data_IF_661850331340
#
_entry.id   IF_661850331340
#
_cell.length_a   1.000
_cell.length_b   1.000
_cell.length_c   1.000
_cell.angle_alpha   90.00
_cell.angle_beta   90.00
_cell.angle_gamma   90.00
#
_symmetry.space_group_name_H-M   'P 1'
#
loop_
_entity.id
_entity.type
_entity.pdbx_description
1 polymer ?
#
# COMPACT_ATOMS: atom_id res chain seq x y z
N UNK A 1 -13.02 -35.12 32.38
CA UNK A 1 -14.02 -33.96 32.42
C UNK A 1 -13.17 -32.95 33.46
N UNK A 2 -12.99 -31.60 32.73
CA UNK A 2 -13.04 -30.44 32.98
C UNK A 2 -11.93 -30.37 33.04
N UNK A 3 -10.98 -28.91 32.49
CA UNK A 3 -11.38 -27.84 31.92
C UNK A 3 -9.72 -26.56 31.38
N UNK A 4 -9.37 -26.85 30.61
CA UNK A 4 -8.74 -25.99 29.62
C UNK A 4 -9.07 -24.75 29.54
N UNK A 5 -8.11 -23.86 30.15
CA UNK A 5 -8.68 -22.67 30.52
C UNK A 5 -8.47 -22.02 29.07
N UNK A 6 -8.72 -21.67 27.77
CA UNK A 6 -8.62 -21.02 27.26
C UNK A 6 -9.17 -19.25 27.69
N UNK A 7 -7.93 -18.33 27.95
CA UNK A 7 -8.39 -17.18 27.83
C UNK A 7 -8.61 -16.67 27.01
N UNK A 8 -9.93 -16.50 26.40
CA UNK A 8 -10.22 -15.71 25.49
C UNK A 8 -10.21 -13.91 25.71
N UNK A 9 -9.05 -13.49 25.05
CA UNK A 9 -8.01 -12.46 25.27
C UNK A 9 -9.30 -11.72 23.97
N UNK A 10 -10.04 -10.22 24.29
CA UNK A 10 -10.29 -9.54 23.52
C UNK A 10 -9.11 -9.53 22.04
N UNK A 11 -9.58 -9.86 21.18
CA UNK A 11 -9.20 -9.78 20.12
C UNK A 11 -9.76 -8.16 19.23
N UNK A 12 -9.26 -6.87 20.01
CA UNK A 12 -9.31 -5.84 19.39
C UNK A 12 -8.40 -5.05 18.03
N UNK A 13 -8.43 -5.69 16.54
CA UNK A 13 -8.09 -5.32 15.69
C UNK A 13 -8.51 -4.05 15.45
N UNK A 14 -7.53 -3.15 15.89
CA UNK A 14 -7.39 -1.74 15.73
C UNK A 14 -6.60 -1.74 14.28
N UNK A 15 -7.59 -1.29 13.01
CA UNK A 15 -7.40 -0.81 11.81
C UNK A 15 -6.60 0.60 11.98
N UNK A 16 -5.56 0.94 11.79
CA UNK A 16 -4.45 1.94 11.55
C UNK A 16 -4.62 2.79 10.10
N UNK A 17 -5.89 2.87 9.48
CA UNK A 17 -5.91 3.52 8.10
C UNK A 17 -5.27 4.66 8.29
N UNK A 18 -3.80 5.11 7.98
CA UNK A 18 -3.30 6.33 7.95
C UNK A 18 -3.48 6.47 6.64
N UNK A 19 -4.77 7.02 6.59
CA UNK A 19 -5.05 7.91 4.93
C UNK A 19 -4.29 9.48 5.00
N UNK A 20 -3.33 9.64 4.54
CA UNK A 20 -3.01 10.74 3.87
C UNK A 20 -3.52 11.48 2.93
N UNK A 21 -4.81 11.87 3.45
CA UNK A 21 -5.58 13.02 2.85
C UNK A 21 -5.22 14.16 2.87
N UNK A 22 -4.52 15.03 2.06
CA UNK A 22 -4.62 16.41 1.60
C UNK A 22 -6.04 16.58 1.88
N UNK A 23 -5.83 17.54 2.91
CA UNK A 23 -7.04 18.56 3.24
C UNK A 23 -7.41 18.69 1.52
N UNK A 24 -8.35 18.55 1.16
CA UNK A 24 -9.60 19.38 -0.01
C UNK A 24 -10.41 20.25 0.88
N UNK A 25 -8.83 22.05 1.25
CA UNK A 25 -9.12 23.27 2.16
C UNK A 25 -10.29 23.54 -0.07
N UNK A 26 -11.69 23.94 0.89
CA UNK A 26 -12.72 24.35 0.22
C UNK A 26 -11.84 25.92 0.69
N UNK A 27 -10.73 25.77 -0.85
CA UNK A 27 -10.52 27.51 -1.15
C UNK A 27 -10.62 27.06 -2.81
N UNK A 28 -11.30 27.64 -3.30
CA UNK A 28 -11.11 28.07 -4.86
C UNK A 28 -9.48 28.95 -4.90
N UNK A 29 -8.42 27.99 -4.59
CA UNK A 29 -6.83 28.36 -4.82
C UNK A 29 -7.22 27.97 -6.47
N UNK A 30 -7.59 29.77 -7.10
CA UNK A 30 -7.03 29.54 -8.40
C UNK A 30 -5.81 29.15 -8.85
N UNK A 31 -6.04 27.92 -9.95
CA UNK A 31 -5.49 27.21 -10.05
C UNK A 31 -4.50 27.66 -11.27
N UNK A 32 -3.16 28.18 -10.45
CA UNK A 32 -1.75 28.54 -10.95
C UNK A 32 -1.50 27.72 -12.08
N UNK A 33 -1.60 27.57 -13.42
CA UNK A 33 -1.24 27.46 -14.11
C UNK A 33 0.37 26.50 -13.92
N UNK A 34 0.42 25.57 -13.50
CA UNK A 34 1.72 24.91 -13.65
C UNK A 34 2.61 25.04 -14.66
N UNK A 35 3.83 26.02 -14.73
CA UNK A 35 4.65 25.81 -15.69
C UNK A 35 5.59 24.29 -15.73
N UNK A 36 5.22 23.90 -14.75
CA UNK A 36 6.17 22.44 -14.64
C UNK A 36 5.47 21.13 -15.05
N UNK A 37 6.04 19.99 -14.51
CA UNK A 37 5.21 18.34 -14.33
C UNK A 37 5.22 18.63 -13.61
N UNK A 38 3.74 18.26 -12.76
CA UNK A 38 3.27 17.68 -11.18
C UNK A 38 3.39 16.53 -10.98
N UNK A 39 3.92 16.21 -10.66
CA UNK A 39 3.61 14.17 -9.82
C UNK A 39 2.54 14.52 -8.94
N UNK A 40 1.86 13.17 -8.89
CA UNK A 40 1.36 13.47 -7.07
C UNK A 40 1.10 12.00 -6.81
N UNK A 41 1.57 11.29 -5.73
CA UNK A 41 1.90 10.03 -5.24
C UNK A 41 0.42 9.86 -3.90
N UNK A 42 0.38 9.16 -4.12
CA UNK A 42 -0.64 8.52 -2.97
C UNK A 42 -1.32 7.35 -2.37
N UNK A 43 -0.97 6.69 -1.81
CA UNK A 43 -1.30 5.31 -1.07
C UNK A 43 -1.39 4.66 0.78
N UNK A 44 -1.65 3.70 0.49
CA UNK A 44 -1.92 3.18 1.60
C UNK A 44 -1.37 2.29 2.34
N UNK A 45 -0.88 1.98 3.65
CA UNK A 45 0.14 0.82 3.78
C UNK A 45 -0.97 0.34 5.17
N UNK A 46 -0.84 -1.02 5.22
CA UNK A 46 -1.12 -1.68 6.39
C UNK A 46 -0.48 -2.39 7.57
N UNK A 47 -0.87 -2.01 8.96
CA UNK A 47 0.27 -2.84 9.97
C UNK A 47 -0.68 -3.07 10.97
N UNK A 48 -0.40 -4.33 11.53
CA UNK A 48 -1.48 -4.86 12.40
C UNK A 48 -0.45 -5.27 13.69
N UNK A 49 -0.88 -4.90 15.19
CA UNK A 49 -0.05 -4.72 16.09
C UNK A 49 -1.36 -5.29 17.37
N UNK A 50 -0.55 -5.98 18.52
CA UNK A 50 -1.31 -6.30 19.35
C UNK A 50 -1.59 -5.17 20.67
N UNK A 51 -2.55 -5.61 21.34
CA UNK A 51 -2.44 -4.45 22.60
C UNK A 51 -1.00 -3.93 23.27
N UNK A 52 -0.33 -4.59 23.29
CA UNK A 52 1.28 -3.94 23.44
C UNK A 52 1.90 -3.09 22.66
N UNK A 53 1.09 -2.63 21.50
CA UNK A 53 2.31 -2.21 20.18
C UNK A 53 2.65 -2.86 19.70
N UNK A 54 3.20 -4.50 20.27
CA UNK A 54 3.91 -5.42 19.25
C UNK A 54 3.65 -5.58 17.99
N UNK A 55 4.28 -5.66 17.06
CA UNK A 55 3.78 -5.82 15.40
C UNK A 55 3.54 -7.20 15.33
N UNK A 56 2.28 -7.38 14.45
CA UNK A 56 1.27 -8.78 14.26
C UNK A 56 2.57 -8.99 12.88
N UNK A 57 2.83 -10.43 12.80
CA UNK A 57 3.47 -11.06 11.23
C UNK A 57 2.55 -11.63 10.53
N UNK A 58 3.28 -11.53 9.17
CA UNK A 58 2.03 -12.92 8.35
C UNK A 58 0.94 -11.78 7.86
N UNK A 59 0.57 -10.94 7.73
CA UNK A 59 -0.25 -10.23 7.66
C UNK A 59 -0.25 -9.81 5.78
N UNK A 60 0.14 -10.94 4.76
CA UNK A 60 -0.11 -10.71 3.42
C UNK A 60 -1.40 -11.82 2.89
N UNK A 61 -2.35 -11.96 3.33
CA UNK A 61 -3.52 -11.95 2.61
C UNK A 61 -3.69 -10.95 2.12
N UNK A 62 -4.40 -11.63 0.37
CA UNK A 62 -5.08 -10.37 -1.18
C UNK A 62 -6.84 -10.50 -0.59
N UNK A 63 -7.03 -8.72 0.25
CA UNK A 63 -8.51 -9.14 0.62
C UNK A 63 -8.89 -8.57 -0.35
N UNK A 64 -8.45 -8.05 -1.22
CA UNK A 64 -8.57 -6.93 -2.79
C UNK A 64 -7.71 -7.55 -4.44
N UNK A 65 -8.32 -8.13 -4.79
CA UNK A 65 -7.82 -8.61 -6.21
C UNK A 65 -7.93 -8.00 -6.89
N UNK A 66 -6.47 -7.70 -7.45
CA UNK A 66 -5.91 -6.82 -8.92
C UNK A 66 -6.43 -7.13 -10.26
N UNK A 67 -6.91 -6.54 -11.00
CA UNK A 67 -7.17 -6.96 -12.47
C UNK A 67 -6.03 -7.67 -12.94
N UNK A 68 -6.23 -8.87 -14.09
CA UNK A 68 -5.31 -9.95 -14.53
C UNK A 68 -4.21 -9.73 -15.29
N UNK A 69 -4.57 -8.11 -16.02
CA UNK A 69 -3.60 -7.78 -16.63
C UNK A 69 -2.16 -7.02 -15.75
N UNK A 70 -2.49 -7.19 -14.14
CA UNK A 70 -1.10 -6.80 -13.30
C UNK A 70 -0.21 -7.27 -13.32
N UNK A 71 0.72 -6.90 -13.24
CA UNK A 71 2.02 -7.49 -14.03
C UNK A 71 2.51 -8.55 -12.11
N UNK A 72 2.80 -9.19 -11.98
CA UNK A 72 2.99 -10.11 -10.80
C UNK A 72 4.53 -10.38 -11.00
N UNK A 73 5.69 -10.34 -9.82
CA UNK A 73 7.13 -10.73 -9.86
C UNK A 73 6.95 -12.14 -9.16
N UNK A 74 5.99 -12.33 -8.51
CA UNK A 74 5.68 -14.42 -7.65
C UNK A 74 4.76 -13.92 -7.21
N UNK A 75 4.00 -15.17 -6.79
CA UNK A 75 2.21 -15.11 -6.02
C UNK A 75 2.77 -15.24 -4.58
N UNK A 76 3.33 -14.26 -4.25
CA UNK A 76 3.14 -13.81 -2.80
C UNK A 76 2.76 -13.49 -1.58
N UNK A 77 0.95 -13.53 -2.26
CA UNK A 77 0.07 -13.04 -1.76
C UNK A 77 -0.96 -14.22 -1.80
N UNK A 78 -1.72 -15.07 -1.40
CA UNK A 78 -2.76 -15.95 -1.12
C UNK A 78 -4.03 -15.02 -1.86
N UNK A 79 -4.41 -15.47 -2.78
CA UNK A 79 -5.97 -15.69 -3.11
C UNK A 79 -7.03 -15.78 -2.17
N UNK A 80 -8.37 -15.12 -2.36
CA UNK A 80 -9.19 -15.68 -1.15
C UNK A 80 -10.24 -16.99 -2.05
N UNK A 81 -10.11 -16.60 -3.35
CA UNK A 81 -10.68 -17.81 -3.98
C UNK A 81 -9.86 -18.95 -5.21
N UNK A 82 -8.75 -18.91 -4.31
CA UNK A 82 -7.91 -20.43 -4.38
C UNK A 82 -8.54 -21.46 -3.41
N UNK A 83 -9.24 -21.85 -3.68
CA UNK A 83 -9.37 -23.83 -2.99
C UNK A 83 -8.36 -23.97 -3.13
N UNK A 84 -7.39 -24.53 -1.92
CA UNK A 84 -6.20 -25.05 -1.61
C UNK A 84 -6.29 -26.38 -3.51
N UNK A 85 -5.35 -25.31 -4.50
CA UNK A 85 -5.09 -26.63 -4.94
C UNK A 85 -4.97 -28.53 -4.85
N UNK A 86 -5.86 -29.10 -5.17
CA UNK A 86 -5.91 -30.36 -4.52
C UNK A 86 -4.50 -31.26 -4.41
N UNK A 87 -3.56 -30.74 -4.88
CA UNK A 87 -1.84 -31.08 -5.22
C UNK A 87 -1.14 -30.65 -4.99
N UNK A 88 -1.27 -29.35 -4.01
CA UNK A 88 -0.12 -28.83 -2.99
C UNK A 88 0.26 -29.62 -1.51
N UNK A 89 1.02 -29.99 -1.23
CA UNK A 89 1.35 -30.54 0.70
C UNK A 89 1.68 -29.07 1.42
N UNK A 90 0.93 -27.68 0.87
CA UNK A 90 1.43 -26.75 2.21
C UNK A 90 0.31 -25.92 1.45
N UNK A 91 -0.54 -25.53 2.94
CA UNK A 91 -1.33 -24.17 2.75
C UNK A 91 -0.64 -23.18 2.20
N UNK A 92 -1.00 -22.16 1.49
CA UNK A 92 -0.44 -20.64 1.01
C UNK A 92 0.12 -20.06 2.73
N UNK A 93 1.78 -19.83 2.43
CA UNK A 93 2.23 -19.61 3.70
C UNK A 93 1.87 -18.05 3.63
N UNK A 94 1.30 -17.72 4.65
CA UNK A 94 1.59 -16.12 5.66
C UNK A 94 3.05 -16.21 5.98
N UNK A 95 3.53 -15.46 5.33
CA UNK A 95 5.32 -15.27 5.19
C UNK A 95 5.35 -14.14 6.62
N UNK A 96 6.24 -15.22 7.17
CA UNK A 96 5.72 -14.59 8.88
C UNK A 96 7.13 -13.43 8.66
N UNK A 97 7.50 -13.08 7.98
CA UNK A 97 8.77 -11.45 7.68
C UNK A 97 7.78 -10.77 7.73
N UNK A 98 6.49 -10.92 6.97
CA UNK A 98 5.55 -9.50 6.37
C UNK A 98 4.87 -8.95 7.73
N UNK A 99 5.19 -7.59 8.14
CA UNK A 99 5.02 -6.59 9.25
C UNK A 99 3.92 -5.91 8.58
N UNK A 100 4.32 -5.22 6.71
CA UNK A 100 3.46 -4.04 6.32
C UNK A 100 3.15 -4.89 5.11
N UNK A 101 1.73 -4.50 4.60
CA UNK A 101 1.50 -4.75 3.53
C UNK A 101 1.28 -2.87 2.60
N UNK A 102 2.24 -2.85 1.61
CA UNK A 102 1.70 -1.33 0.84
C UNK A 102 0.63 -1.63 -0.62
N UNK A 103 -0.84 -1.17 -0.06
CA UNK A 103 -1.57 -1.78 -0.62
C UNK A 103 -2.07 -0.81 -2.00
N UNK A 104 -2.15 -0.08 -2.24
CA UNK A 104 -2.36 0.76 -3.74
C UNK A 104 -1.60 2.16 -3.52
N UNK A 105 -0.64 2.22 -3.66
CA UNK A 105 -0.64 3.69 -3.96
C UNK A 105 0.08 3.34 -5.57
N UNK A 106 -0.61 4.65 -6.12
CA UNK A 106 -0.65 5.10 -7.46
C UNK A 106 0.13 6.67 -7.78
N UNK A 107 0.72 6.87 -8.77
CA UNK A 107 1.74 7.92 -9.01
C UNK A 107 0.24 8.37 -10.42
N UNK A 108 0.10 9.65 -10.39
CA UNK A 108 -0.60 10.66 -11.41
C UNK A 108 0.91 11.81 -11.60
N UNK A 109 0.55 11.88 -13.15
CA UNK A 109 1.30 12.96 -13.91
C UNK A 109 0.10 14.04 -14.27
N UNK A 110 0.67 15.42 -14.00
CA UNK A 110 -0.23 16.70 -14.42
C UNK A 110 0.83 17.36 -15.32
N UNK A 111 1.13 17.17 -16.23
CA UNK A 111 1.69 18.42 -17.23
C UNK A 111 1.45 19.97 -17.12
N UNK A 112 2.32 20.17 -17.47
CA UNK A 112 1.87 22.05 -17.53
C UNK A 112 0.41 22.22 -17.93
N UNK A 113 -0.02 23.50 -17.71
CA UNK A 113 -1.84 24.02 -18.22
C UNK A 113 -1.31 24.32 -19.49
N UNK A 114 -2.10 23.56 -20.77
CA UNK A 114 -2.09 23.65 -21.99
C UNK A 114 -1.54 23.53 -22.69
N UNK A 115 -0.20 22.19 -22.43
CA UNK A 115 0.48 21.23 -22.81
C UNK A 115 -0.27 20.32 -24.06
N UNK A 116 -0.36 20.63 -25.21
CA UNK A 116 -0.90 19.92 -26.29
C UNK A 116 0.40 18.54 -26.81
N UNK A 117 1.55 18.97 -26.17
CA UNK A 117 2.73 18.37 -26.73
C UNK A 117 2.69 17.30 -25.78
N UNK A 118 3.28 15.37 -25.84
CA UNK A 118 3.32 14.69 -25.02
C UNK A 118 4.66 14.95 -24.36
N UNK A 119 5.01 14.72 -22.85
CA UNK A 119 6.26 14.74 -22.45
C UNK A 119 7.06 13.40 -21.80
N UNK A 120 7.99 13.19 -22.10
CA UNK A 120 9.19 12.17 -21.86
C UNK A 120 9.63 12.00 -20.68
N UNK A 121 9.39 10.75 -19.64
CA UNK A 121 10.08 10.80 -18.43
C UNK A 121 10.46 9.38 -18.04
N UNK A 122 11.05 9.40 -17.40
CA UNK A 122 11.66 8.26 -16.65
C UNK A 122 11.42 8.14 -14.67
N UNK A 123 10.84 7.45 -14.10
CA UNK A 123 10.26 7.51 -13.40
C UNK A 123 10.94 5.79 -12.36
N UNK A 124 11.76 5.75 -10.93
CA UNK A 124 11.76 4.63 -9.73
C UNK A 124 11.08 4.91 -8.98
N UNK A 125 10.79 4.15 -8.11
CA UNK A 125 9.88 3.60 -6.94
C UNK A 125 11.26 2.57 -6.29
N UNK A 126 11.33 3.25 -4.98
CA UNK A 126 12.11 2.02 -4.55
C UNK A 126 11.62 1.98 -2.72
N UNK A 127 11.63 0.54 -2.21
CA UNK A 127 10.60 0.19 -1.28
C UNK A 127 11.48 -0.72 -0.02
N UNK A 128 12.43 0.29 0.77
CA UNK A 128 13.45 -0.01 1.63
C UNK A 128 12.65 -0.98 2.71
N UNK A 129 13.49 -1.98 3.01
CA UNK A 129 12.69 -3.49 3.74
C UNK A 129 11.33 -4.01 3.05
N UNK A 130 11.49 -3.97 1.72
CA UNK A 130 10.11 -4.28 1.28
C UNK A 130 10.22 -4.97 0.16
N UNK A 131 9.68 -5.92 -0.60
CA UNK A 131 9.42 -5.55 -2.30
C UNK A 131 8.08 -5.32 -2.62
N UNK A 132 8.19 -4.75 -3.78
CA UNK A 132 6.92 -3.91 -4.84
C UNK A 132 6.42 -5.61 -5.48
N UNK A 133 5.36 -6.08 -5.29
CA UNK A 133 4.97 -7.28 -5.92
C UNK A 133 4.26 -7.10 -7.04
N UNK A 134 3.31 -6.51 -6.96
CA UNK A 134 2.98 -6.27 -7.95
C UNK A 134 2.65 -4.74 -9.02
N UNK A 135 2.44 -4.99 -9.90
CA UNK A 135 2.61 -3.44 -10.76
C UNK A 135 2.01 -3.09 -11.85
N UNK A 136 1.82 -2.23 -12.64
CA UNK A 136 1.10 -1.59 -13.72
C UNK A 136 1.41 0.01 -14.24
N UNK A 137 1.41 0.14 -15.30
CA UNK A 137 1.68 -0.32 -16.78
C UNK A 137 3.72 -1.19 -16.46
N UNK A 138 4.23 -2.52 -17.33
CA UNK A 138 5.04 -2.52 -17.41
C UNK A 138 6.67 -1.99 -17.18
N UNK A 139 7.23 -2.54 -16.51
CA UNK A 139 8.64 -1.84 -15.67
C UNK A 139 9.59 -2.78 -15.56
N UNK A 140 11.02 -2.03 -15.47
CA UNK A 140 12.10 -2.82 -15.29
C UNK A 140 11.95 -3.50 -13.37
N UNK A 141 12.23 -4.58 -13.36
CA UNK A 141 12.03 -4.83 -11.88
C UNK A 141 13.16 -5.41 -11.55
N UNK A 142 13.32 -5.12 -9.80
CA UNK A 142 14.45 -5.49 -8.99
C UNK A 142 14.22 -5.84 -7.87
N UNK A 143 13.89 -7.16 -7.64
CA UNK A 143 13.34 -8.31 -6.31
C UNK A 143 14.15 -9.06 -6.22
N UNK A 144 15.65 -8.71 -5.28
CA UNK A 144 16.73 -9.29 -4.99
C UNK A 144 16.19 -10.71 -3.74
N UNK A 145 16.39 -11.81 -3.96
CA UNK A 145 15.89 -12.86 -2.83
C UNK A 145 14.36 -13.40 -3.73
N UNK A 146 13.64 -12.75 -4.81
CA UNK A 146 13.08 -13.36 -5.13
C UNK A 146 13.05 -13.66 -6.69
N UNK A 147 13.66 -14.92 -6.84
CA UNK A 147 14.05 -15.34 -8.16
C UNK A 147 13.13 -15.78 -8.88
N UNK A 148 13.39 -15.79 -10.03
CA UNK A 148 11.87 -16.00 -10.60
C UNK A 148 11.94 -17.83 -10.98
N UNK A 149 10.92 -18.23 -10.81
CA UNK A 149 11.01 -20.07 -10.42
C UNK A 149 11.53 -20.94 -9.95
N UNK A 150 12.03 -20.24 -8.39
CA UNK A 150 12.07 -21.38 -7.58
C UNK A 150 11.56 -21.10 -5.93
N UNK A 151 10.54 -20.62 -6.29
CA UNK A 151 10.04 -20.32 -4.90
C UNK A 151 10.76 -20.49 -3.34
N UNK A 152 11.82 -19.94 -3.72
CA UNK A 152 12.84 -20.30 -2.93
C UNK A 152 12.96 -18.95 -2.14
N UNK A 153 12.24 -18.42 -0.91
CA UNK A 153 12.38 -16.99 -0.65
C UNK A 153 13.80 -17.03 0.15
N UNK A 154 14.70 -16.23 -0.06
CA UNK A 154 15.59 -15.93 0.48
C UNK A 154 15.06 -14.77 1.44
N UNK A 155 14.14 -15.03 2.75
CA UNK A 155 13.67 -14.46 3.25
C UNK A 155 13.27 -13.14 3.24
N UNK A 156 12.83 -12.16 3.67
CA UNK A 156 12.09 -10.77 3.67
C UNK A 156 12.82 -9.89 4.68
N UNK A 157 13.98 -9.26 4.87
CA UNK A 157 14.47 -8.82 5.59
C UNK A 157 14.90 -7.10 5.78
N UNK A 158 14.90 -6.79 6.85
CA UNK A 158 15.13 -4.89 6.70
C UNK A 158 15.69 -4.32 5.96
N UNK A 159 16.81 -5.29 5.42
CA UNK A 159 17.70 -4.71 4.20
C UNK A 159 17.37 -4.90 2.90
N UNK A 160 16.35 -5.70 2.50
CA UNK A 160 15.62 -5.83 1.32
C UNK A 160 15.53 -4.97 0.72
N UNK A 161 15.92 -4.73 -0.76
CA UNK A 161 15.68 -3.26 -1.34
C UNK A 161 14.70 -3.55 -2.99
N UNK A 162 13.43 -3.55 -2.84
CA UNK A 162 13.05 -3.77 -3.58
C UNK A 162 12.63 -2.61 -4.84
N UNK A 163 12.26 -2.48 -5.89
CA UNK A 163 12.22 -1.69 -7.06
C UNK A 163 11.77 -1.80 -8.08
N UNK A 164 11.30 -0.72 -8.86
CA UNK A 164 10.43 -0.59 -10.14
C UNK A 164 10.61 0.69 -10.36
N UNK A 165 11.20 0.35 -11.91
CA UNK A 165 11.41 1.76 -12.97
C UNK A 165 11.42 1.63 -13.83
N UNK A 166 10.07 2.57 -14.21
CA UNK A 166 9.29 2.79 -15.53
C UNK A 166 10.16 3.84 -16.38
N UNK A 167 11.17 3.32 -17.30
CA UNK A 167 12.06 4.15 -18.44
C UNK A 167 11.48 5.17 -19.38
N UNK A 168 11.11 5.88 -20.16
CA UNK A 168 10.83 6.83 -21.15
C UNK A 168 9.50 6.72 -21.25
N UNK A 169 8.75 6.94 -20.79
CA UNK A 169 7.02 7.32 -20.35
C UNK A 169 6.73 8.24 -21.24
N UNK A 170 5.93 7.95 -22.00
CA UNK A 170 4.57 8.83 -22.71
C UNK A 170 3.94 9.22 -21.90
N UNK A 171 4.21 11.28 -21.46
CA UNK A 171 2.69 11.51 -20.30
C UNK A 171 1.63 12.61 -21.74
N UNK A 172 1.02 12.25 -21.48
CA UNK A 172 -0.22 12.56 -22.34
C UNK A 172 -0.26 11.93 -23.38
N UNK A 173 -1.36 12.57 -24.28
CA UNK A 173 -1.88 11.09 -25.55
C UNK A 173 -2.98 11.09 -25.41
N UNK A 174 -3.39 9.58 -26.31
CA UNK A 174 -4.63 9.01 -26.32
C UNK A 174 -4.34 7.35 -26.25
N UNK A 175 -3.35 7.26 -25.44
CA UNK A 175 -3.38 5.71 -25.06
C UNK A 175 -4.17 4.54 -24.08
N UNK A 176 -4.46 3.72 -24.80
CA UNK A 176 -5.17 2.82 -24.96
C UNK A 176 -5.59 2.33 -23.38
N UNK A 177 -6.49 2.60 -22.32
CA UNK A 177 -6.56 1.87 -21.23
C UNK A 177 -7.04 0.23 -21.35
N UNK A 178 -5.77 -0.44 -19.87
CA UNK A 178 -7.01 -1.70 -20.20
C UNK A 178 -8.27 -1.88 -20.03
N UNK A 179 -9.22 -2.54 -20.50
CA UNK A 179 -10.48 -2.60 -20.10
C UNK A 179 -10.71 -3.76 -18.61
N UNK A 180 -11.18 -3.03 -17.72
CA UNK A 180 -11.69 -3.39 -16.07
C UNK A 180 -12.73 -3.14 -15.72
N UNK A 181 -14.03 -3.74 -15.03
CA UNK A 181 -14.84 -3.58 -13.93
C UNK A 181 -14.71 -3.41 -12.44
N UNK A 182 -13.07 -3.84 -12.29
CA UNK A 182 -12.72 -3.85 -10.76
C UNK A 182 -12.51 -2.50 -10.20
N UNK A 183 -14.06 -1.99 -8.87
CA UNK A 183 -13.83 -0.58 -8.51
C UNK A 183 -12.52 -0.30 -7.89
N UNK A 184 -11.94 -0.79 -7.61
CA UNK A 184 -10.37 -0.59 -7.00
C UNK A 184 -9.81 0.00 -7.85
N UNK A 185 -9.87 -0.64 -9.39
CA UNK A 185 -8.99 0.02 -10.51
C UNK A 185 -9.83 1.30 -11.41
N UNK A 186 -10.76 0.69 -11.50
CA UNK A 186 -12.27 2.10 -11.40
C UNK A 186 -11.54 4.12 -11.05
N UNK A 187 -11.96 3.62 -9.63
CA UNK A 187 -12.12 5.16 -8.81
C UNK A 187 -10.74 5.38 -8.82
N UNK A 188 -9.44 4.99 -8.93
CA UNK A 188 -8.05 5.98 -9.29
C UNK A 188 -8.50 6.57 -10.64
N UNK A 189 -9.02 6.06 -11.66
CA UNK A 189 -8.85 6.99 -12.97
C UNK A 189 -10.11 7.97 -12.81
N UNK A 190 -10.87 8.27 -11.54
CA UNK A 190 -11.41 9.09 -11.61
C UNK A 190 -10.65 10.85 -10.90
N UNK A 191 -9.25 11.04 -11.71
CA UNK A 191 -9.03 11.71 -11.77
C UNK A 191 -8.23 12.83 -13.04
N UNK A 192 -8.29 13.95 -12.83
CA UNK A 192 -8.20 14.60 -14.11
C UNK A 192 -6.13 14.54 -14.61
N UNK A 193 -5.50 13.54 -14.41
CA UNK A 193 -4.54 13.41 -14.65
C UNK A 193 -4.11 12.73 -16.14
N UNK A 194 -2.99 13.04 -16.67
CA UNK A 194 -2.72 12.35 -17.86
C UNK A 194 -2.50 11.03 -17.91
N UNK A 195 -2.53 10.27 -19.46
CA UNK A 195 -2.51 9.35 -19.51
C UNK A 195 -1.07 9.14 -19.52
N UNK A 196 -0.47 8.04 -19.11
CA UNK A 196 1.13 7.34 -18.89
C UNK A 196 1.15 6.22 -20.20
N UNK A 197 2.02 6.31 -20.51
CA UNK A 197 2.30 5.02 -21.82
C UNK A 197 3.48 4.79 -21.85
N UNK A 198 3.94 3.51 -21.63
CA UNK A 198 5.24 2.88 -21.55
C UNK A 198 5.70 2.18 -23.54
N UNK A 199 6.95 2.47 -23.61
CA UNK A 199 7.47 2.11 -24.66
C UNK A 199 6.97 0.94 -25.48
N UNK A 200 6.36 0.07 -24.58
CA UNK A 200 5.65 -1.21 -24.89
C UNK A 200 4.19 -1.22 -25.35
N UNK A 201 3.74 0.15 -25.17
CA UNK A 201 2.49 0.33 -25.16
C UNK A 201 1.78 0.36 -24.62
N UNK A 202 1.61 0.22 -23.52
CA UNK A 202 1.34 -0.04 -21.97
C UNK A 202 0.56 1.53 -21.68
N UNK A 203 -0.60 1.58 -21.66
CA UNK A 203 -1.24 2.54 -20.88
C UNK A 203 -1.73 2.36 -19.56
N UNK A 204 -1.98 4.01 -18.86
CA UNK A 204 -2.99 4.22 -17.83
C UNK A 204 -3.13 5.34 -17.55
N UNK A 205 -3.76 5.65 -16.88
CA UNK A 205 -4.26 7.21 -15.82
C UNK A 205 -3.13 7.11 -14.83
N UNK A 206 -2.11 6.17 -14.19
CA UNK A 206 -1.62 6.54 -12.88
C UNK A 206 -0.68 4.98 -13.27
N UNK A 207 0.55 5.38 -12.60
CA UNK A 207 1.70 4.12 -12.51
C UNK A 207 1.22 3.38 -11.19
N UNK A 208 1.12 2.07 -10.88
CA UNK A 208 0.47 1.36 -9.81
C UNK A 208 1.53 0.41 -9.43
N UNK A 209 1.46 0.69 -7.88
CA UNK A 209 2.40 -0.85 -7.63
C UNK A 209 1.85 -1.04 -6.40
N UNK A 210 2.19 -2.21 -5.45
CA UNK A 210 1.64 -2.86 -4.52
C UNK A 210 2.94 -3.62 -4.08
N UNK A 211 2.47 -3.97 -2.70
CA UNK A 211 4.19 -4.70 -1.64
C UNK A 211 3.79 -5.30 -0.83
N UNK A 212 5.08 -6.12 -0.29
CA UNK A 212 5.15 -6.12 1.22
C UNK A 212 6.54 -5.81 1.58
N UNK A 213 6.57 -5.18 3.05
CA UNK A 213 7.75 -5.08 3.85
C UNK A 213 7.88 -5.91 5.07
N UNK A 214 8.71 -6.14 6.13
CA UNK A 214 9.76 -6.01 6.73
C UNK A 214 10.06 -5.03 7.61
N UNK A 215 8.27 -4.06 8.00
CA UNK A 215 8.74 -2.68 8.20
C UNK A 215 7.70 -2.40 9.37
N UNK A 216 8.85 -1.81 10.50
CA UNK A 216 7.33 -2.07 11.45
C UNK A 216 6.34 -0.56 11.15
N UNK A 217 5.16 -0.18 11.73
CA UNK A 217 4.34 0.65 11.52
C UNK A 217 5.15 1.88 12.10
N UNK A 218 5.53 3.34 11.55
CA UNK A 218 5.15 4.67 11.78
C UNK A 218 4.82 4.60 13.09
N UNK A 219 3.61 4.13 13.40
CA UNK A 219 2.75 4.51 14.95
C UNK A 219 2.48 3.24 15.76
N UNK A 220 2.87 3.69 16.99
CA UNK A 220 2.61 2.50 17.73
C UNK A 220 1.52 2.69 18.77
N UNK A 221 0.74 1.99 18.70
CA UNK A 221 -0.59 2.33 19.60
C UNK A 221 -0.95 0.97 20.89
N UNK A 222 -0.90 1.40 22.29
CA UNK A 222 -0.50 0.47 23.06
C UNK A 222 -2.26 0.84 23.66
N UNK A 223 -2.46 -0.17 24.42
CA UNK A 223 -3.89 0.22 25.77
C UNK A 223 -2.88 0.15 27.26
N UNK A 224 -3.68 1.06 27.79
CA UNK A 224 -3.36 1.09 29.02
C UNK A 224 -3.99 0.19 30.24
N UNK A 225 -2.96 -0.74 30.93
CA UNK A 225 -4.10 -2.03 31.80
C UNK A 225 -4.89 -1.35 33.07
N UNK A 226 -4.19 -0.07 32.71
CA UNK A 226 -4.84 0.67 34.01
C UNK A 226 -5.96 0.88 34.01
N UNK A 227 -6.33 2.01 32.95
CA UNK A 227 -7.32 2.86 32.57
C UNK A 227 -8.10 2.15 31.20
N UNK A 228 -7.28 1.48 30.65
CA UNK A 228 -7.98 0.63 29.40
C UNK A 228 -7.83 2.28 28.43
N UNK A 229 -6.92 3.02 28.37
CA UNK A 229 -6.74 4.72 27.32
C UNK A 229 -5.64 3.98 26.47
N UNK A 230 -5.69 4.51 25.33
CA UNK A 230 -4.96 4.06 23.86
C UNK A 230 -4.01 5.47 23.99
N UNK A 231 -2.55 5.01 24.11
CA UNK A 231 -1.24 5.69 23.77
C UNK A 231 -1.15 5.61 22.70
N UNK A 232 -0.99 6.54 21.76
CA UNK A 232 -0.43 6.35 20.27
C UNK A 232 0.89 7.00 20.49
N UNK A 233 1.55 6.85 19.57
CA UNK A 233 3.48 7.58 20.09
C UNK A 233 3.64 7.06 18.51
N UNK A 234 4.94 8.31 17.65
CA UNK A 234 5.47 8.34 16.85
C UNK A 234 6.73 6.58 17.15
N UNK A 235 6.59 6.08 16.03
CA UNK A 235 7.28 5.14 16.17
C UNK A 235 8.26 4.79 14.70
N UNK A 236 9.06 5.46 14.27
CA UNK A 236 9.02 5.34 12.92
C UNK A 236 10.20 4.52 12.63
N UNK A 237 10.47 3.43 11.84
CA UNK A 237 11.44 3.01 11.36
C UNK A 237 12.38 3.94 10.23
N UNK A 238 14.08 3.35 10.80
CA UNK A 238 14.56 3.90 10.05
C UNK A 238 14.58 3.89 8.28
N UNK A 239 13.64 2.81 7.80
CA UNK A 239 13.65 2.65 6.40
C UNK A 239 13.25 3.44 5.77
N UNK A 240 12.01 4.03 6.96
CA UNK A 240 11.00 4.84 6.10
C UNK A 240 11.46 6.38 6.06
N UNK A 241 12.94 7.07 6.22
CA UNK A 241 13.80 8.10 5.63
C UNK A 241 12.69 9.33 5.85
N UNK A 242 11.84 9.29 6.74
CA UNK A 242 11.09 10.33 7.30
C UNK A 242 12.47 11.82 7.29
N UNK A 243 12.15 12.76 6.90
CA UNK A 243 12.71 14.15 6.68
C UNK A 243 11.92 15.29 7.87
N UNK A 244 11.32 14.92 8.78
CA UNK A 244 10.26 15.33 9.75
C UNK A 244 10.01 14.56 10.17
N UNK A 245 9.89 14.83 11.75
CA UNK A 245 7.87 14.45 12.66
C UNK A 245 6.87 13.87 11.54
N UNK A 246 6.18 12.87 11.73
CA UNK A 246 4.96 12.26 11.38
C UNK A 246 4.07 13.02 11.12
N UNK A 247 3.65 13.70 10.61
CA UNK A 247 2.11 15.16 10.83
C UNK A 247 1.40 14.32 10.27
N UNK A 248 0.16 13.72 10.98
CA UNK A 248 -0.75 13.02 10.88
C UNK A 248 -2.25 14.40 10.82
N UNK A 249 -2.24 14.48 10.01
CA UNK A 249 -3.91 15.36 9.76
C UNK A 249 -4.60 15.00 9.91
N UNK A 250 -5.21 13.57 9.68
CA UNK A 250 -6.33 12.89 10.29
C UNK A 250 -6.22 12.03 10.41
N UNK A 251 -6.88 11.36 12.13
CA UNK A 251 -6.83 10.35 12.69
C UNK A 251 -8.28 10.02 13.43
N UNK A 252 -8.87 8.55 13.38
CA UNK A 252 -9.87 7.74 13.72
C UNK A 252 -9.54 6.33 14.06
N UNK A 253 -10.46 6.26 15.09
CA UNK A 253 -10.64 4.97 16.00
C UNK A 253 -11.49 4.22 15.40
N UNK A 254 -11.34 3.28 15.40
CA UNK A 254 -12.46 2.22 15.25
C UNK A 254 -12.91 0.90 15.94
N UNK A 255 -13.90 1.39 16.69
CA UNK A 255 -14.00 -0.07 17.32
C UNK A 255 -14.82 -0.94 16.56
N UNK A 256 -14.50 -2.47 16.47
CA UNK A 256 -15.16 -3.36 16.38
C UNK A 256 -15.75 -4.49 17.56
N UNK A 257 -17.01 -4.64 17.55
CA UNK A 257 -17.56 -5.08 18.38
C UNK A 257 -17.55 -6.78 18.49
N UNK A 258 -17.58 -8.19 19.54
CA UNK A 258 -17.81 -9.21 18.84
C UNK A 258 -19.20 -9.93 18.73
N UNK A 259 -20.09 -8.59 18.80
CA UNK A 259 -21.23 -8.66 18.14
C UNK A 259 -21.71 -7.58 16.70
N UNK A 260 -20.75 -7.40 16.33
CA UNK A 260 -20.45 -7.04 15.06
C UNK A 260 -20.89 -5.69 14.71
N UNK A 261 -20.83 -5.06 16.26
CA UNK A 261 -21.35 -3.34 16.31
C UNK A 261 -20.01 -2.51 16.06
N UNK A 262 -20.21 -1.58 15.65
CA UNK A 262 -18.93 -0.89 15.27
C UNK A 262 -19.12 0.63 15.70
N UNK A 263 -18.08 1.33 16.53
CA UNK A 263 -18.29 2.81 16.86
C UNK A 263 -16.98 3.21 16.46
N UNK A 264 -17.21 4.83 15.95
CA UNK A 264 -15.94 5.19 15.75
C UNK A 264 -15.58 6.85 16.14
N UNK A 265 -14.41 7.28 16.12
CA UNK A 265 -14.42 8.54 16.42
C UNK A 265 -12.90 9.19 15.93
N UNK A 266 -13.38 10.41 15.61
CA UNK A 266 -12.72 11.23 14.61
C UNK A 266 -11.28 12.11 15.77
N UNK A 267 -10.07 12.24 15.50
CA UNK A 267 -9.18 13.07 16.31
C UNK A 267 -8.67 14.22 15.60
N UNK A 268 -8.28 15.35 16.56
CA UNK A 268 -7.37 16.30 15.46
C UNK A 268 -6.81 16.04 15.17
N UNK A 269 -5.98 16.75 14.20
CA UNK A 269 -4.62 16.34 13.76
C UNK A 269 -3.33 16.94 14.92
N UNK A 270 -2.34 15.63 14.61
CA UNK A 270 -1.16 15.74 15.87
C UNK A 270 -0.12 15.84 14.84
N UNK A 271 0.81 16.42 15.33
CA UNK A 271 2.04 16.96 15.31
C UNK A 271 3.51 15.88 16.29
#
# INVERSE_FOLDING_TARGET
MKRCLWSVGRLSVLWVCLVALSPSRGLAESRRASDHLVIHEWGTFTCLQNETGQALTGINSDDEPVPAFVHRIADLVPRPTELAPVFFKGVPRSHRQVRMRLETPVVYFYPPAGSTTPLRASLEVSFAGGWLTEYYPAAEVHAPGLDAGNFRFNGLTPTTQGRLKWADLTIGGQGKLPPTDAPVWLSPREVEAATVTTPQGESEKYLFYRGVGNILSPVTVRRNATDDGLQIQEAVPPQLGLRAPLAVRALWLVQVCQDGTVAYRSFPAAT
#
